data_IF_818553751915
#
_entry.id   IF_818553751915
#
_cell.length_a   1.000
_cell.length_b   1.000
_cell.length_c   1.000
_cell.angle_alpha   90.00
_cell.angle_beta   90.00
_cell.angle_gamma   90.00
#
_symmetry.space_group_name_H-M   'P 1'
#
loop_
_entity.id
_entity.type
_entity.pdbx_description
1 polymer ?
#
# COMPACT_ATOMS: atom_id res chain seq x y z
N UNK A 1 11.24 7.97 42.62
CA UNK A 1 9.48 9.12 42.78
C UNK A 1 9.28 9.82 41.87
N UNK A 2 9.09 10.41 41.03
CA UNK A 2 9.03 11.74 39.74
C UNK A 2 8.66 12.80 40.03
N UNK A 3 9.19 14.09 39.88
CA UNK A 3 8.89 15.39 39.57
C UNK A 3 8.75 15.67 38.18
N UNK A 4 7.67 15.99 37.69
CA UNK A 4 7.70 15.85 35.94
C UNK A 4 7.41 17.57 35.67
N UNK A 5 8.35 18.38 35.42
CA UNK A 5 7.82 20.17 34.97
C UNK A 5 8.30 20.11 33.77
N UNK A 6 6.99 20.57 33.67
CA UNK A 6 5.80 20.53 31.75
C UNK A 6 6.46 22.23 31.73
N UNK A 7 7.74 22.88 32.12
CA UNK A 7 8.35 23.90 31.27
C UNK A 7 9.41 23.96 31.01
N UNK A 8 10.10 24.12 29.77
CA UNK A 8 10.92 23.92 28.47
C UNK A 8 12.29 24.74 28.91
N UNK A 9 12.90 24.92 29.87
CA UNK A 9 14.07 25.28 30.08
C UNK A 9 14.91 25.16 31.59
N UNK A 10 14.31 24.35 32.64
CA UNK A 10 14.97 24.18 33.46
C UNK A 10 15.16 22.38 33.49
N UNK A 11 16.64 22.14 34.75
CA UNK A 11 16.78 21.33 34.71
C UNK A 11 15.90 20.25 35.63
N UNK A 12 15.30 19.04 35.16
CA UNK A 12 14.92 17.71 35.55
C UNK A 12 15.16 17.17 37.01
N UNK A 13 15.09 17.22 37.64
CA UNK A 13 15.19 16.96 39.64
C UNK A 13 14.55 15.51 39.27
N UNK A 14 15.39 14.58 39.40
CA UNK A 14 14.41 13.23 39.77
C UNK A 14 14.98 13.04 41.20
N UNK A 15 13.69 13.21 42.63
CA UNK A 15 13.51 12.34 43.61
C UNK A 15 13.66 11.19 43.67
N UNK A 16 15.20 10.69 43.65
CA UNK A 16 15.57 9.40 44.10
C UNK A 16 15.27 9.02 45.77
N UNK A 17 15.07 9.21 46.59
CA UNK A 17 15.44 9.75 48.06
C UNK A 17 14.11 9.59 48.77
N UNK A 18 13.59 8.94 49.42
CA UNK A 18 12.01 8.29 50.00
C UNK A 18 11.99 9.58 51.29
N UNK A 19 12.60 10.39 51.36
CA UNK A 19 12.92 11.65 52.47
C UNK A 19 12.05 13.28 52.37
N UNK A 20 12.16 12.71 50.96
CA UNK A 20 11.12 14.43 49.90
C UNK A 20 10.05 13.85 49.52
N UNK A 21 9.31 12.02 49.64
CA UNK A 21 8.14 12.19 48.78
C UNK A 21 7.04 12.75 50.21
N UNK A 22 7.49 12.91 51.27
CA UNK A 22 6.77 13.16 52.61
C UNK A 22 6.94 14.53 52.63
N UNK A 23 7.45 15.28 52.10
CA UNK A 23 7.58 16.68 51.31
C UNK A 23 6.54 17.88 50.52
N UNK A 24 6.41 16.53 49.82
CA UNK A 24 5.00 16.64 48.56
C UNK A 24 3.97 16.80 49.30
N UNK A 25 2.96 18.01 48.86
CA UNK A 25 1.52 18.10 49.03
C UNK A 25 0.85 16.44 48.47
N UNK A 26 -0.35 16.34 49.39
CA UNK A 26 -0.91 14.97 49.32
C UNK A 26 -1.59 14.93 47.47
N UNK A 27 -2.01 15.93 47.18
CA UNK A 27 -2.37 15.74 45.61
C UNK A 27 -1.01 15.63 45.08
N UNK A 28 -0.05 16.58 45.18
CA UNK A 28 1.00 16.29 44.04
C UNK A 28 1.42 14.45 44.30
N UNK A 29 1.45 13.95 45.83
CA UNK A 29 1.70 12.54 45.76
C UNK A 29 0.47 11.66 44.57
N UNK A 30 -0.67 11.90 44.95
CA UNK A 30 -1.52 11.08 43.77
C UNK A 30 -1.54 11.38 42.43
N UNK A 31 -1.32 12.65 41.76
CA UNK A 31 -0.89 12.66 40.81
C UNK A 31 0.34 12.35 40.37
N UNK A 32 1.71 12.27 40.79
CA UNK A 32 2.49 11.36 40.69
C UNK A 32 2.20 9.96 40.59
N UNK A 33 1.53 9.36 41.43
CA UNK A 33 1.56 7.62 41.73
C UNK A 33 0.49 7.33 40.16
N UNK A 34 -0.63 8.39 40.21
CA UNK A 34 -1.40 8.41 38.31
C UNK A 34 -0.20 8.28 37.36
N UNK A 35 0.28 9.24 36.95
CA UNK A 35 1.46 9.24 36.40
C UNK A 35 2.10 8.32 36.28
N UNK A 36 2.88 7.55 37.43
CA UNK A 36 3.81 6.66 37.28
C UNK A 36 2.97 5.41 36.76
N UNK A 37 1.65 5.24 37.48
CA UNK A 37 0.85 3.51 36.99
C UNK A 37 0.52 4.45 35.30
N UNK A 38 -0.07 5.28 34.42
CA UNK A 38 0.10 5.19 33.21
C UNK A 38 1.15 5.17 32.66
N UNK A 39 2.89 5.91 32.93
CA UNK A 39 3.74 5.24 32.00
C UNK A 39 3.97 3.48 32.41
N UNK A 40 4.02 3.24 33.46
CA UNK A 40 4.04 1.28 33.69
C UNK A 40 3.36 0.74 32.61
N UNK A 41 1.83 1.06 32.72
CA UNK A 41 1.20 0.56 31.90
C UNK A 41 1.36 0.41 30.59
N UNK A 42 1.57 1.09 29.81
CA UNK A 42 1.98 1.70 28.51
C UNK A 42 3.54 1.28 28.02
N UNK A 43 4.50 0.70 28.95
CA UNK A 43 5.56 0.35 28.78
C UNK A 43 5.02 -1.56 28.86
N UNK A 44 4.56 -1.70 29.60
CA UNK A 44 3.84 -3.17 29.75
C UNK A 44 3.13 -3.38 28.08
N UNK A 45 2.38 -2.71 27.49
CA UNK A 45 1.65 -2.48 26.62
C UNK A 45 2.42 -2.31 25.43
N UNK A 46 3.20 -1.73 25.37
CA UNK A 46 4.75 -1.95 24.39
C UNK A 46 5.17 -3.34 24.32
N UNK A 47 5.39 -3.94 25.41
CA UNK A 47 5.97 -5.36 25.75
C UNK A 47 4.30 -6.69 24.87
N UNK A 48 3.61 -6.44 25.28
CA UNK A 48 2.49 -7.48 25.22
C UNK A 48 1.88 -6.88 23.74
N UNK A 49 1.85 -5.91 22.80
CA UNK A 49 0.97 -5.25 21.92
C UNK A 49 -0.46 -4.74 22.35
N UNK A 50 -0.52 -5.03 23.61
CA UNK A 50 -2.14 -3.86 23.44
C UNK A 50 -1.49 -2.83 23.67
N UNK A 51 -0.95 -1.40 23.42
CA UNK A 51 -0.67 -0.51 23.56
C UNK A 51 -2.38 -0.42 21.91
N UNK A 52 -2.33 1.01 22.40
CA UNK A 52 -3.40 1.42 21.21
C UNK A 52 -2.75 1.95 19.95
N UNK A 53 -3.09 2.33 19.35
CA UNK A 53 -2.37 3.48 17.74
C UNK A 53 -2.32 4.69 18.44
N UNK A 54 -3.54 5.23 18.97
CA UNK A 54 -3.21 6.74 19.57
C UNK A 54 -1.87 6.56 20.72
N UNK A 55 -2.09 5.82 21.54
CA UNK A 55 -1.26 5.79 23.06
C UNK A 55 0.09 5.81 22.25
N UNK A 56 0.45 4.67 20.82
CA UNK A 56 1.82 4.36 20.44
C UNK A 56 2.45 5.69 19.16
N UNK A 57 1.48 6.47 18.51
CA UNK A 57 1.76 7.90 18.54
C UNK A 57 2.40 9.06 18.91
N UNK A 58 1.56 9.04 20.41
CA UNK A 58 2.12 9.55 21.19
C UNK A 58 3.30 9.32 22.23
N UNK A 59 3.62 7.83 22.28
CA UNK A 59 5.18 7.82 22.74
C UNK A 59 5.93 7.95 22.03
N UNK A 60 5.70 7.93 20.51
CA UNK A 60 6.85 7.61 19.30
C UNK A 60 7.38 9.72 19.32
N UNK A 61 6.07 10.60 19.38
CA UNK A 61 5.92 11.88 19.19
C UNK A 61 7.32 11.84 20.64
N UNK A 62 7.40 11.68 21.83
CA UNK A 62 8.20 11.65 23.19
C UNK A 62 9.31 10.59 23.58
N UNK A 63 9.45 9.55 22.19
CA UNK A 63 10.25 8.74 22.50
C UNK A 63 11.87 8.63 23.68
N UNK A 64 12.33 9.63 23.85
CA UNK A 64 13.67 10.12 24.57
C UNK A 64 13.03 9.78 25.40
N UNK A 65 12.09 10.60 25.62
CA UNK A 65 11.73 11.34 27.39
C UNK A 65 10.99 9.89 27.61
N UNK A 66 9.92 9.43 27.12
CA UNK A 66 9.54 8.23 27.71
C UNK A 66 10.63 6.95 28.24
N UNK A 67 11.65 6.62 27.18
CA UNK A 67 12.53 5.90 27.61
C UNK A 67 13.54 6.66 28.43
N UNK A 68 14.08 7.42 28.73
CA UNK A 68 14.70 8.10 30.47
C UNK A 68 13.07 8.11 31.44
N UNK A 69 12.05 8.10 31.06
CA UNK A 69 11.14 7.54 32.22
C UNK A 69 11.08 6.43 32.18
N UNK A 70 11.10 6.03 31.32
CA UNK A 70 10.95 3.99 31.44
C UNK A 70 12.67 3.81 32.38
N UNK A 71 13.74 4.39 32.18
CA UNK A 71 14.93 3.75 32.90
C UNK A 71 15.24 4.05 34.03
N UNK A 72 14.10 5.28 34.88
CA UNK A 72 14.44 5.80 36.31
C UNK A 72 13.24 4.88 36.54
N UNK A 73 11.85 4.52 36.55
CA UNK A 73 11.09 3.66 37.11
C UNK A 73 11.21 2.12 37.32
N UNK A 74 11.99 1.56 36.35
CA UNK A 74 12.73 0.33 36.11
C UNK A 74 14.05 0.31 37.08
N UNK A 75 14.73 1.21 36.97
CA UNK A 75 16.27 0.63 37.72
C UNK A 75 16.17 -0.43 38.77
N UNK A 76 14.85 -0.36 39.73
CA UNK A 76 15.21 -1.51 40.96
C UNK A 76 13.95 -2.46 40.67
N UNK A 77 14.02 -2.59 39.18
CA UNK A 77 12.74 -3.72 39.24
C UNK A 77 13.71 -4.92 38.77
N UNK A 78 12.64 -5.72 37.87
CA UNK A 78 13.53 -7.12 37.24
C UNK A 78 13.93 -7.00 36.26
N UNK A 79 15.45 -7.30 35.72
CA UNK A 79 16.44 -7.17 34.38
C UNK A 79 15.72 -6.88 33.25
N UNK A 80 14.98 -7.84 32.94
CA UNK A 80 13.92 -7.89 31.46
C UNK A 80 13.54 -6.28 31.39
N UNK A 81 13.14 -5.71 32.32
CA UNK A 81 12.68 -4.03 32.58
C UNK A 81 13.56 -2.48 32.67
N UNK A 82 14.68 -3.25 33.14
CA UNK A 82 16.03 -2.46 32.98
C UNK A 82 16.73 -1.82 31.90
N UNK A 83 16.63 -3.08 30.92
CA UNK A 83 17.02 -3.05 29.87
C UNK A 83 16.22 -3.35 28.94
N UNK A 84 15.07 -2.96 28.97
CA UNK A 84 14.12 -2.91 28.12
C UNK A 84 14.15 -1.56 27.57
N UNK A 85 14.43 -1.21 25.94
CA UNK A 85 14.50 -0.70 25.00
C UNK A 85 13.06 -0.35 24.35
N UNK A 86 12.71 0.95 24.87
CA UNK A 86 11.57 1.36 24.08
C UNK A 86 11.60 1.97 22.70
N UNK A 87 12.88 2.07 22.52
CA UNK A 87 12.97 2.93 20.85
C UNK A 87 12.53 1.19 19.94
N UNK A 88 13.26 0.00 20.64
CA UNK A 88 13.11 -0.96 19.69
C UNK A 88 11.91 -1.44 19.91
N UNK A 89 11.14 -1.41 21.01
CA UNK A 89 9.83 -1.51 20.99
C UNK A 89 9.18 -0.99 20.06
N UNK A 90 8.70 0.42 20.57
CA UNK A 90 8.27 1.19 19.62
C UNK A 90 8.33 1.17 17.70
N UNK A 91 9.60 0.88 17.76
CA UNK A 91 9.81 0.71 16.29
C UNK A 91 8.94 -0.83 15.32
N UNK A 92 9.35 -1.99 16.29
CA UNK A 92 8.68 -3.14 16.11
C UNK A 92 6.57 -3.01 16.09
N UNK A 93 6.12 -2.23 16.62
CA UNK A 93 4.67 -2.07 17.33
C UNK A 93 4.39 -1.02 15.67
N UNK A 94 4.98 -0.15 15.43
CA UNK A 94 5.10 0.76 13.98
C UNK A 94 5.23 -0.26 12.87
N UNK A 95 6.25 -1.28 12.89
CA UNK A 95 5.84 -1.84 11.83
C UNK A 95 4.99 -2.91 11.60
N UNK A 96 4.05 -3.64 13.08
CA UNK A 96 3.07 -3.90 12.99
C UNK A 96 1.85 -3.28 12.71
N UNK A 97 1.62 -1.89 13.01
CA UNK A 97 0.70 -0.50 12.78
C UNK A 97 0.64 -0.60 11.27
N UNK A 98 1.92 -0.33 10.65
CA UNK A 98 2.14 0.01 9.39
C UNK A 98 1.75 -1.61 8.12
N UNK A 99 1.68 -2.58 8.95
CA UNK A 99 1.32 -3.94 7.90
C UNK A 99 -0.17 -3.59 8.10
N UNK A 100 -0.91 -3.78 8.77
CA UNK A 100 -2.47 -3.32 8.91
C UNK A 100 -2.54 -3.01 8.39
N UNK A 101 -2.34 -1.07 8.00
CA UNK A 101 -2.31 -0.17 7.20
C UNK A 101 -2.62 -0.46 5.63
N UNK A 102 -1.35 -1.15 5.28
CA UNK A 102 -0.89 -1.83 3.79
C UNK A 102 -2.17 -3.19 3.98
N UNK A 103 -1.91 -4.00 4.74
CA UNK A 103 -3.08 -5.02 4.06
C UNK A 103 -4.42 -4.18 4.20
N UNK A 104 -4.93 -3.49 4.78
CA UNK A 104 -5.76 -2.72 4.63
C UNK A 104 -6.35 -1.79 3.44
N UNK A 105 -5.30 -0.98 2.58
CA UNK A 105 -5.33 -0.99 1.86
C UNK A 105 -5.76 -1.99 0.66
N UNK A 106 -4.95 -2.97 0.52
CA UNK A 106 -4.95 -4.09 -0.77
C UNK A 106 -6.25 -4.60 -0.50
N UNK A 107 -6.94 -4.90 0.80
CA UNK A 107 -8.26 -5.76 0.96
C UNK A 107 -9.11 -4.59 0.44
N UNK A 108 -9.13 -3.33 0.79
CA UNK A 108 -10.17 -2.07 0.20
C UNK A 108 -10.46 -1.89 -1.43
N UNK A 109 -8.55 -2.33 -1.82
CA UNK A 109 -8.78 -2.38 -3.18
C UNK A 109 -9.76 -4.04 -3.86
N UNK A 110 -9.44 -4.75 -3.30
CA UNK A 110 -10.06 -6.11 -3.47
C UNK A 110 -11.91 -6.36 -3.55
N UNK A 111 -11.92 -5.58 -2.44
CA UNK A 111 -13.50 -4.79 -2.43
C UNK A 111 -13.89 -4.15 -3.20
N UNK A 112 -13.52 -3.37 -3.78
CA UNK A 112 -13.73 -2.15 -5.03
C UNK A 112 -14.05 -3.36 -6.10
N UNK A 113 -13.18 -4.16 -6.81
CA UNK A 113 -13.00 -4.76 -7.53
C UNK A 113 -14.27 -5.66 -7.46
N UNK A 114 -14.17 -6.56 -6.92
CA UNK A 114 -15.44 -7.41 -6.12
C UNK A 114 -17.16 -6.94 -6.11
N UNK A 115 -17.00 -5.09 -6.01
CA UNK A 115 -18.06 -5.10 -5.79
C UNK A 115 -19.51 -5.67 -6.66
N UNK A 116 -18.99 -5.34 -7.70
CA UNK A 116 -20.00 -5.70 -8.30
C UNK A 116 -20.89 -7.48 -8.84
N UNK A 117 -19.90 -8.19 -7.81
CA UNK A 117 -20.19 -9.54 -7.62
C UNK A 117 -20.97 -9.80 -6.73
N UNK A 118 -21.10 -8.72 -5.66
CA UNK A 118 -22.00 -9.00 -4.57
C UNK A 118 -21.91 -10.38 -3.69
N UNK A 119 -21.20 -10.99 -3.36
CA UNK A 119 -21.85 -12.09 -2.52
C UNK A 119 -21.19 -11.84 -0.69
N UNK A 120 -21.58 -12.87 -0.10
CA UNK A 120 -22.33 -12.61 1.34
C UNK A 120 -20.57 -12.49 2.19
N UNK A 121 -19.74 -12.78 1.71
CA UNK A 121 -18.31 -12.80 2.11
C UNK A 121 -17.46 -11.13 2.27
N UNK A 122 -16.98 -10.82 1.05
CA UNK A 122 -17.48 -9.69 0.71
C UNK A 122 -18.07 -8.61 1.41
N UNK A 123 -19.48 -8.48 2.02
CA UNK A 123 -20.39 -7.78 3.06
C UNK A 123 -19.93 -8.06 4.56
N UNK A 124 -19.22 -9.07 4.36
CA UNK A 124 -18.56 -9.34 5.86
C UNK A 124 -17.49 -8.89 6.37
N UNK A 125 -16.38 -9.12 5.14
CA UNK A 125 -15.24 -7.88 5.43
C UNK A 125 -15.22 -6.61 4.98
N UNK A 126 -16.15 -6.18 4.46
CA UNK A 126 -16.49 -4.49 4.34
C UNK A 126 -17.29 -3.86 5.80
N UNK A 127 -17.85 -4.57 6.72
CA UNK A 127 -18.85 -4.98 8.28
C UNK A 127 -17.67 -5.00 8.89
N UNK A 128 -16.70 -5.80 8.72
CA UNK A 128 -15.60 -5.76 9.56
C UNK A 128 -14.55 -4.83 9.82
N UNK A 129 -14.19 -3.73 8.21
CA UNK A 129 -13.32 -3.20 8.05
C UNK A 129 -14.05 -1.90 9.03
N UNK A 130 -15.72 -1.55 8.80
CA UNK A 130 -16.47 -0.60 9.14
C UNK A 130 -16.40 -0.95 11.08
N UNK A 131 -16.33 -1.86 11.67
CA UNK A 131 -15.81 -2.02 13.25
C UNK A 131 -14.74 -1.44 13.84
N UNK A 132 -13.39 -2.11 12.75
CA UNK A 132 -11.92 -1.57 12.98
C UNK A 132 -11.97 0.25 12.71
N UNK A 133 -12.79 0.72 11.85
CA UNK A 133 -12.87 2.33 11.88
C UNK A 133 -13.07 2.71 12.82
N UNK A 134 -14.43 2.25 13.42
CA UNK A 134 -15.31 2.86 14.81
C UNK A 134 -14.42 2.53 16.10
N UNK A 135 -13.30 1.61 16.29
CA UNK A 135 -13.07 1.57 17.65
C UNK A 135 -12.15 2.43 17.85
N UNK A 136 -12.42 3.13 18.94
CA UNK A 136 -11.55 4.62 19.48
C UNK A 136 -10.00 3.73 19.68
N UNK A 137 -10.55 2.74 20.74
CA UNK A 137 -9.36 2.01 21.29
C UNK A 137 -8.91 0.80 20.94
N UNK A 138 -8.29 0.89 19.31
CA UNK A 138 -7.81 -0.19 18.85
C UNK A 138 -6.25 -0.45 19.17
N UNK A 139 -5.90 -2.05 19.65
CA UNK A 139 -5.15 -2.34 19.90
C UNK A 139 -4.06 -3.26 19.01
N UNK A 140 -2.49 -3.11 18.92
CA UNK A 140 -1.88 -4.17 18.30
C UNK A 140 -2.27 -5.42 17.89
N UNK A 141 -2.15 -5.92 18.74
CA UNK A 141 -2.71 -7.24 19.29
C UNK A 141 -4.14 -7.53 18.58
N UNK A 142 -4.80 -6.35 18.42
CA UNK A 142 -6.30 -6.50 17.53
C UNK A 142 -6.84 -6.85 16.24
N UNK A 143 -5.51 -6.57 15.49
CA UNK A 143 -5.08 -6.67 14.36
C UNK A 143 -3.91 -7.23 13.48
N UNK A 144 -3.03 -7.43 14.47
CA UNK A 144 -1.59 -8.15 14.29
C UNK A 144 -1.46 -9.41 15.31
N UNK A 145 -0.52 -10.34 15.01
CA UNK A 145 0.50 -11.29 15.52
C UNK A 145 0.89 -10.32 16.27
N UNK A 146 1.22 -10.01 17.95
CA UNK A 146 2.37 -9.29 18.28
C UNK A 146 3.49 -10.23 18.18
N UNK A 147 4.94 -9.55 18.02
CA UNK A 147 5.97 -10.00 17.95
C UNK A 147 6.61 -10.22 19.37
N UNK A 148 7.49 -10.61 20.31
CA UNK A 148 7.87 -10.84 21.16
C UNK A 148 9.61 -9.43 20.98
N UNK A 149 9.28 -8.32 21.75
CA UNK A 149 10.47 -7.95 21.29
C UNK A 149 11.67 -8.37 22.21
N UNK A 150 11.58 -8.55 22.93
CA UNK A 150 13.06 -9.12 23.18
C UNK A 150 13.68 -10.09 22.47
N UNK A 151 13.02 -11.02 21.93
CA UNK A 151 13.90 -11.72 21.01
C UNK A 151 14.32 -11.66 19.32
N UNK A 152 12.80 -10.21 18.82
CA UNK A 152 13.09 -10.02 17.28
C UNK A 152 13.66 -8.99 17.34
N UNK A 153 14.73 -8.61 15.90
CA UNK A 153 15.18 -7.69 15.70
C UNK A 153 14.67 -7.29 14.35
N UNK A 154 14.41 -5.24 14.64
CA UNK A 154 13.45 -4.85 13.63
C UNK A 154 14.28 -4.61 12.50
N UNK A 155 15.05 -4.94 11.79
CA UNK A 155 15.76 -5.39 10.90
C UNK A 155 15.37 -6.95 10.08
N UNK A 156 14.90 -7.92 10.55
CA UNK A 156 14.80 -8.98 10.39
C UNK A 156 13.06 -9.33 10.82
N UNK A 157 12.24 -8.33 11.15
CA UNK A 157 11.23 -8.37 11.09
C UNK A 157 10.16 -8.38 10.32
N UNK A 158 9.04 -9.24 9.92
CA UNK A 158 8.43 -9.47 9.09
C UNK A 158 6.65 -9.28 9.93
N UNK A 159 6.12 -8.36 10.35
CA UNK A 159 4.84 -7.80 10.50
C UNK A 159 3.97 -8.76 10.21
N UNK A 160 3.29 -9.99 10.47
CA UNK A 160 1.64 -10.37 10.11
C UNK A 160 0.48 -9.79 10.61
N UNK A 161 -0.51 -9.09 10.35
CA UNK A 161 -1.76 -8.52 9.98
C UNK A 161 -2.48 -9.88 10.38
N UNK A 162 -2.97 -10.10 10.89
CA UNK A 162 -4.46 -10.65 10.99
C UNK A 162 -5.86 -10.15 11.04
N UNK A 163 -5.87 -8.77 10.94
CA UNK A 163 -6.92 -7.91 11.49
C UNK A 163 -8.20 -8.49 10.38
N UNK A 164 -8.27 -9.19 8.39
CA UNK A 164 -8.90 -9.44 8.41
C UNK A 164 -9.22 -10.80 7.88
N UNK A 165 -8.63 -11.93 9.07
CA UNK A 165 -8.64 -13.56 8.71
C UNK A 165 -8.95 -14.02 7.31
N UNK A 166 -8.46 -13.58 6.08
CA UNK A 166 -8.65 -13.75 4.65
C UNK A 166 -7.61 -15.60 4.62
N UNK A 167 -8.33 -16.36 4.01
CA UNK A 167 -7.33 -17.40 3.33
C UNK A 167 -5.85 -17.07 2.72
N UNK A 168 -4.93 -18.28 3.03
CA UNK A 168 -3.76 -17.94 2.49
C UNK A 168 -3.40 -17.42 1.02
N UNK A 169 -4.27 -18.32 0.08
CA UNK A 169 -4.68 -18.16 -0.93
C UNK A 169 -4.97 -16.77 -1.76
N UNK A 170 -5.98 -15.99 -0.85
CA UNK A 170 -6.23 -14.35 -0.78
C UNK A 170 -5.75 -13.88 -0.49
N UNK A 171 -4.50 -14.09 0.57
CA UNK A 171 -3.94 -12.81 1.04
C UNK A 171 -2.24 -12.66 0.17
N UNK A 172 -2.34 -14.11 -0.36
CA UNK A 172 -0.99 -14.19 -1.28
C UNK A 172 -1.21 -13.56 -2.88
N UNK A 173 -2.69 -12.87 -2.96
CA UNK A 173 -2.79 -12.15 -4.16
C UNK A 173 -3.06 -10.72 -4.34
N UNK A 174 -3.20 -10.42 -2.58
CA UNK A 174 -3.23 -8.88 -2.51
C UNK A 174 -2.46 -8.03 -2.89
N UNK A 175 -1.44 -8.22 -2.52
CA UNK A 175 -0.37 -7.48 -3.34
C UNK A 175 -0.19 -7.10 -4.67
N UNK A 176 0.33 -7.76 -5.52
CA UNK A 176 0.53 -7.91 -6.75
C UNK A 176 -1.17 -7.13 -7.80
N UNK A 177 -2.24 -7.76 -7.31
CA UNK A 177 -3.77 -7.23 -7.56
C UNK A 177 -3.51 -5.45 -7.10
N UNK A 178 -3.20 -4.98 -5.60
CA UNK A 178 -3.05 -3.72 -5.38
C UNK A 178 -2.10 -3.03 -6.44
N UNK A 179 -1.13 -3.35 -6.52
CA UNK A 179 -0.24 -3.22 -8.06
C UNK A 179 -0.73 -2.80 -8.99
N UNK A 180 -1.29 -3.89 -9.44
CA UNK A 180 -1.99 -3.98 -11.42
C UNK A 180 -3.51 -2.55 -10.65
N UNK A 181 -3.92 -2.77 -9.68
CA UNK A 181 -5.63 -2.43 -9.97
C UNK A 181 -6.15 -0.79 -10.71
N UNK A 182 -4.62 -0.10 -10.63
CA UNK A 182 -4.38 0.86 -11.17
C UNK A 182 -4.37 1.18 -12.34
N UNK A 183 -4.13 0.07 -13.23
CA UNK A 183 -3.92 0.35 -14.54
C UNK A 183 -5.30 -0.21 -15.17
N UNK A 184 -5.39 0.49 -16.55
CA UNK A 184 -6.65 0.29 -17.32
C UNK A 184 -6.83 -0.93 -17.79
N UNK A 185 -5.38 -1.89 -18.51
CA UNK A 185 -5.45 -2.96 -19.18
C UNK A 185 -5.86 -3.66 -17.90
N UNK A 186 -5.24 -3.99 -16.95
CA UNK A 186 -5.59 -4.96 -16.08
C UNK A 186 -7.34 -4.69 -15.43
N UNK A 187 -7.69 -3.63 -15.32
CA UNK A 187 -9.06 -3.52 -15.36
C UNK A 187 -9.92 -3.65 -16.35
N UNK A 188 -9.79 -3.27 -17.42
CA UNK A 188 -10.49 -4.04 -18.74
C UNK A 188 -10.62 -5.56 -18.48
N UNK A 189 -9.32 -6.13 -18.94
CA UNK A 189 -9.11 -7.68 -18.12
C UNK A 189 -10.26 -8.67 -17.19
N UNK A 190 -9.81 -7.62 -16.18
CA UNK A 190 -10.58 -8.04 -15.04
C UNK A 190 -12.11 -7.82 -15.52
N UNK A 191 -12.91 -6.80 -16.22
CA UNK A 191 -14.12 -6.89 -16.06
C UNK A 191 -14.91 -7.93 -17.14
N UNK A 192 -13.80 -8.22 -18.14
CA UNK A 192 -13.83 -9.19 -19.17
C UNK A 192 -14.19 -10.68 -18.80
N UNK A 193 -13.38 -11.01 -17.69
CA UNK A 193 -13.55 -12.01 -17.12
C UNK A 193 -14.54 -11.97 -16.24
N UNK A 194 -14.97 -10.93 -15.39
CA UNK A 194 -15.90 -10.73 -14.59
C UNK A 194 -17.40 -11.01 -15.19
N UNK A 195 -17.51 -11.00 -16.65
CA UNK A 195 -18.68 -10.86 -16.99
C UNK A 195 -18.90 -11.98 -17.37
N UNK A 196 -18.43 -13.11 -17.66
CA UNK A 196 -18.31 -14.40 -18.15
C UNK A 196 -18.45 -15.56 -16.80
N UNK A 197 -18.12 -15.34 -15.41
CA UNK A 197 -18.44 -16.07 -14.25
C UNK A 197 -19.40 -15.65 -13.47
N UNK A 198 -19.67 -16.20 -12.31
CA UNK A 198 -20.15 -16.32 -11.24
C UNK A 198 -19.67 -16.88 -10.14
N UNK A 199 -19.11 -15.86 -9.04
CA UNK A 199 -18.40 -16.37 -8.01
C UNK A 199 -18.97 -15.86 -6.63
N UNK A 200 -18.95 -16.49 -5.28
CA UNK A 200 -19.58 -16.65 -4.32
C UNK A 200 -18.82 -16.58 -3.11
N UNK A 201 -17.56 -16.61 -3.63
CA UNK A 201 -16.30 -16.48 -2.68
C UNK A 201 -15.26 -16.12 -3.00
N UNK A 202 -14.28 -15.06 -1.94
CA UNK A 202 -13.02 -14.86 -2.48
C UNK A 202 -11.86 -15.72 -2.92
N UNK A 203 -12.55 -17.18 -2.96
CA UNK A 203 -11.52 -18.03 -3.41
C UNK A 203 -11.56 -18.61 -4.66
N UNK A 204 -13.10 -17.79 -5.05
CA UNK A 204 -13.61 -18.06 -6.68
C UNK A 204 -13.22 -16.90 -7.14
N UNK A 205 -12.86 -15.73 -6.59
CA UNK A 205 -12.70 -14.53 -7.34
C UNK A 205 -10.86 -15.27 -7.44
N UNK A 206 -9.95 -15.70 -6.80
CA UNK A 206 -8.84 -15.91 -6.45
C UNK A 206 -8.49 -16.73 -8.16
N UNK A 207 -9.85 -17.79 -8.23
CA UNK A 207 -9.46 -18.95 -8.79
C UNK A 207 -10.05 -18.50 -10.61
N UNK A 208 -10.98 -18.03 -10.34
CA UNK A 208 -11.93 -17.81 -11.65
C UNK A 208 -11.67 -16.46 -12.61
N UNK A 209 -11.47 -15.30 -11.77
CA UNK A 209 -11.01 -14.04 -12.35
C UNK A 209 -9.20 -13.75 -12.13
N UNK A 210 -9.33 -14.29 -11.03
CA UNK A 210 -7.64 -13.30 -10.81
C UNK A 210 -6.35 -14.34 -11.28
N UNK A 211 -6.11 -15.80 -11.22
CA UNK A 211 -5.53 -16.51 -11.94
C UNK A 211 -5.65 -16.11 -13.32
N UNK A 212 -6.87 -16.37 -14.21
CA UNK A 212 -6.95 -15.91 -15.70
C UNK A 212 -6.29 -14.74 -16.14
N UNK A 213 -6.66 -13.12 -15.45
CA UNK A 213 -5.95 -11.84 -15.46
C UNK A 213 -4.62 -12.03 -15.56
N UNK A 214 -4.31 -12.57 -14.29
CA UNK A 214 -2.67 -12.04 -14.11
C UNK A 214 -1.83 -12.94 -14.43
N UNK A 215 -2.46 -14.19 -15.46
CA UNK A 215 -1.53 -14.56 -16.86
C UNK A 215 -2.05 -14.19 -17.78
N UNK A 216 -2.87 -13.39 -17.94
CA UNK A 216 -3.27 -12.54 -19.11
C UNK A 216 -1.80 -11.22 -19.10
N UNK A 217 -1.91 -10.46 -17.82
CA UNK A 217 -1.18 -9.75 -17.49
C UNK A 217 0.24 -9.98 -18.01
N UNK A 218 0.76 -10.67 -17.05
CA UNK A 218 2.08 -11.16 -17.30
C UNK A 218 2.51 -11.58 -18.84
N UNK A 219 1.78 -12.31 -19.87
CA UNK A 219 1.84 -12.29 -21.55
C UNK A 219 1.66 -10.98 -21.98
N UNK A 220 0.79 -9.97 -21.70
CA UNK A 220 1.14 -8.77 -22.11
C UNK A 220 2.06 -7.84 -21.53
N UNK A 221 2.56 -7.70 -20.60
CA UNK A 221 4.11 -7.28 -20.02
C UNK A 221 5.43 -8.15 -20.34
N UNK A 222 4.94 -8.90 -20.88
CA UNK A 222 6.10 -9.99 -21.34
C UNK A 222 6.60 -9.23 -22.52
N UNK A 223 5.37 -9.51 -23.93
CA UNK A 223 5.10 -9.24 -25.06
C UNK A 223 5.95 -7.93 -25.20
N UNK A 224 5.17 -6.78 -24.54
CA UNK A 224 5.19 -5.85 -24.49
C UNK A 224 7.48 -5.15 -24.05
N UNK A 225 7.25 -5.73 -23.37
CA UNK A 225 9.31 -5.53 -23.15
C UNK A 225 10.16 -6.30 -24.46
N UNK A 226 9.50 -7.46 -24.66
CA UNK A 226 10.10 -8.89 -25.92
C UNK A 226 10.11 -7.67 -26.91
N UNK A 227 8.92 -6.75 -27.30
CA UNK A 227 8.59 -6.36 -28.60
C UNK A 227 7.90 -6.94 -29.19
N UNK A 228 7.23 -8.42 -28.99
CA UNK A 228 6.35 -9.24 -29.91
C UNK A 228 5.08 -8.70 -29.80
N UNK A 229 4.62 -7.96 -29.13
CA UNK A 229 3.24 -7.27 -28.90
C UNK A 229 3.05 -6.67 -30.29
N UNK A 230 2.03 -6.80 -31.22
CA UNK A 230 2.08 -6.07 -32.74
C UNK A 230 1.59 -4.66 -32.54
N UNK A 231 2.06 -3.57 -33.03
CA UNK A 231 1.36 -2.11 -32.96
C UNK A 231 -0.17 -2.18 -32.54
N UNK A 232 -0.86 -2.34 -33.68
CA UNK A 232 -2.31 -2.53 -33.33
C UNK A 232 -3.07 -3.24 -32.24
N UNK A 233 -2.38 -4.29 -31.90
CA UNK A 233 -2.78 -4.76 -30.32
C UNK A 233 -2.52 -3.79 -29.12
N UNK A 234 -1.50 -3.30 -29.30
CA UNK A 234 -0.93 -2.10 -28.26
C UNK A 234 -1.60 -0.70 -28.62
N UNK A 235 -1.88 -0.44 -29.19
CA UNK A 235 -3.08 0.43 -29.45
C UNK A 235 -4.11 0.31 -29.23
N UNK A 236 -4.93 -1.11 -29.21
CA UNK A 236 -6.36 -0.98 -28.64
C UNK A 236 -6.03 -0.90 -27.11
N UNK A 237 -5.45 -1.77 -26.88
CA UNK A 237 -4.94 -2.19 -25.26
C UNK A 237 -5.12 -1.11 -24.49
N UNK A 238 -4.32 -0.04 -24.86
CA UNK A 238 -3.92 1.28 -24.15
C UNK A 238 -4.99 2.12 -24.46
N UNK A 239 -5.52 1.70 -25.32
CA UNK A 239 -7.17 2.49 -25.49
C UNK A 239 -6.56 4.13 -25.48
N UNK A 240 -5.24 4.55 -25.42
CA UNK A 240 -4.91 6.15 -25.45
C UNK A 240 -4.76 6.56 -26.54
N UNK A 241 -5.43 7.61 -27.54
CA UNK A 241 -5.04 8.21 -28.60
C UNK A 241 -3.95 9.62 -28.39
N UNK A 242 -3.06 9.74 -28.63
CA UNK A 242 -2.50 10.70 -28.76
C UNK A 242 -1.72 11.37 -27.22
N UNK A 243 -2.11 10.85 -26.08
CA UNK A 243 -1.73 10.99 -24.96
C UNK A 243 -0.29 9.99 -24.21
N UNK A 244 0.85 10.20 -25.06
CA UNK A 244 2.15 9.32 -25.13
C UNK A 244 2.34 9.09 -23.47
N UNK A 245 2.41 10.38 -23.10
CA UNK A 245 2.63 10.36 -21.45
C UNK A 245 1.43 9.29 -20.38
N UNK A 246 0.59 9.32 -20.82
CA UNK A 246 -0.22 8.51 -20.27
C UNK A 246 0.15 7.01 -20.18
N UNK A 247 0.28 6.63 -21.66
CA UNK A 247 1.02 5.55 -22.25
C UNK A 247 1.99 4.53 -21.76
N UNK A 248 2.85 5.77 -21.34
CA UNK A 248 4.52 5.58 -20.77
C UNK A 248 3.97 5.16 -19.45
N UNK A 249 3.18 6.31 -18.64
CA UNK A 249 2.37 5.70 -17.38
C UNK A 249 1.97 4.30 -17.21
N UNK A 250 1.01 3.84 -17.95
CA UNK A 250 -0.23 2.98 -17.84
C UNK A 250 1.07 1.21 -17.94
N UNK A 251 2.43 1.93 -19.27
CA UNK A 251 3.42 0.85 -18.95
C UNK A 251 4.09 0.44 -17.61
N UNK A 252 4.31 2.37 -17.00
CA UNK A 252 5.05 2.14 -15.90
C UNK A 252 4.10 0.91 -14.65
N UNK A 253 3.06 1.47 -14.59
CA UNK A 253 1.88 0.93 -13.41
C UNK A 253 1.93 -0.88 -13.73
N UNK A 254 2.06 -1.31 -14.59
CA UNK A 254 2.14 -2.73 -14.75
C UNK A 254 3.90 -3.31 -14.91
N UNK A 255 4.85 -2.41 -14.25
CA UNK A 255 6.18 -2.44 -14.44
C UNK A 255 6.76 -3.01 -15.88
N UNK A 256 6.67 -2.63 -16.58
CA UNK A 256 7.21 -2.12 -17.86
C UNK A 256 8.55 -1.42 -17.40
N UNK A 257 9.95 -1.99 -17.75
CA UNK A 257 10.59 -0.76 -17.24
C UNK A 257 11.10 0.09 -18.72
N UNK A 258 11.55 1.18 -17.72
CA UNK A 258 11.39 2.54 -18.27
C UNK A 258 11.89 2.80 -19.88
N UNK A 259 12.77 2.31 -19.92
CA UNK A 259 13.63 2.19 -20.84
C UNK A 259 12.73 1.68 -22.15
N UNK A 260 12.11 0.38 -21.76
CA UNK A 260 11.27 -0.39 -22.89
C UNK A 260 10.15 0.27 -23.38
N UNK A 261 9.26 0.96 -22.12
CA UNK A 261 8.16 1.81 -22.21
C UNK A 261 8.48 3.11 -23.40
N UNK A 262 9.63 3.86 -22.71
CA UNK A 262 9.89 4.93 -23.82
C UNK A 262 10.36 4.32 -25.28
N UNK A 263 10.97 3.44 -25.45
CA UNK A 263 10.89 3.06 -26.71
C UNK A 263 9.72 2.29 -27.38
N UNK A 264 8.94 1.45 -26.88
CA UNK A 264 7.21 1.53 -27.10
C UNK A 264 6.36 2.39 -27.61
N UNK A 265 6.59 3.70 -26.67
CA UNK A 265 5.78 4.85 -26.79
C UNK A 265 6.13 5.56 -28.24
N UNK A 266 7.59 5.82 -28.37
CA UNK A 266 8.14 6.20 -30.00
C UNK A 266 8.02 5.21 -30.79
N UNK A 267 7.57 3.78 -30.74
CA UNK A 267 7.11 2.93 -31.70
C UNK A 267 5.66 3.13 -32.08
N UNK A 268 4.90 3.41 -30.99
CA UNK A 268 3.82 3.51 -31.82
C UNK A 268 3.27 5.22 -32.07
N UNK A 269 4.12 6.02 -31.69
CA UNK A 269 3.87 7.04 -32.14
C UNK A 269 4.40 7.55 -33.73
N UNK A 270 5.53 6.89 -33.89
CA UNK A 270 5.64 6.56 -35.34
C UNK A 270 4.88 5.65 -36.25
N UNK A 271 4.50 4.52 -35.71
CA UNK A 271 3.46 4.03 -36.04
C UNK A 271 2.26 4.89 -36.75
N UNK A 272 1.95 5.47 -35.80
CA UNK A 272 0.65 6.47 -36.26
C UNK A 272 0.77 7.54 -36.92
N UNK A 273 2.01 7.71 -37.06
CA UNK A 273 2.23 8.77 -37.90
C UNK A 273 2.28 8.12 -39.51
N UNK A 274 2.69 6.81 -39.30
CA UNK A 274 2.59 6.14 -40.70
C UNK A 274 1.03 6.40 -41.39
N UNK A 275 0.02 5.49 -40.13
CA UNK A 275 -1.38 5.32 -40.68
C UNK A 275 -1.81 6.66 -41.10
N UNK A 276 -1.50 7.90 -40.31
CA UNK A 276 -1.78 9.16 -40.87
C UNK A 276 -1.60 9.79 -42.62
N UNK A 277 -0.33 9.08 -42.42
CA UNK A 277 0.59 9.56 -44.00
C UNK A 277 -0.18 8.45 -45.20
N UNK A 278 -0.06 7.33 -44.57
CA UNK A 278 -1.52 6.40 -45.54
C UNK A 278 -2.76 7.45 -46.21
N UNK A 279 -3.14 7.80 -44.78
CA UNK A 279 -4.41 8.57 -45.11
C UNK A 279 -4.37 9.59 -45.76
N UNK A 280 -3.34 10.54 -46.06
CA UNK A 280 -3.16 11.74 -46.77
C UNK A 280 -3.00 11.60 -47.86
N UNK A 281 -2.06 10.39 -48.01
CA UNK A 281 -1.88 9.91 -49.10
C UNK A 281 -2.95 9.32 -50.27
N UNK A 282 -3.67 8.41 -49.69
CA UNK A 282 -5.13 8.25 -50.16
C UNK A 282 -5.87 9.77 -50.76
N UNK A 283 -5.85 10.73 -49.39
CA UNK A 283 -6.62 11.87 -49.71
C UNK A 283 -5.94 12.21 -50.56
N UNK A 284 -4.73 12.85 -50.75
CA UNK A 284 -4.44 13.19 -51.92
C UNK A 284 -4.72 12.80 -53.44
N UNK A 285 -4.35 11.41 -53.53
CA UNK A 285 -4.93 10.71 -54.65
C UNK A 285 -6.33 11.00 -55.11
N UNK A 286 -7.42 10.71 -53.90
CA UNK A 286 -8.80 11.00 -54.08
C UNK A 286 -8.62 12.39 -54.88
N UNK A 287 -8.37 13.39 -54.48
CA UNK A 287 -8.50 14.60 -54.87
C UNK A 287 -7.85 14.93 -56.03
N UNK A 288 -7.10 14.42 -56.20
CA UNK A 288 -6.14 14.37 -57.45
C UNK A 288 -6.86 13.93 -58.83
N UNK A 289 -7.47 12.74 -58.53
CA UNK A 289 -8.62 12.65 -59.64
C UNK A 289 -9.55 12.97 -59.46
N UNK A 290 -10.42 13.68 -58.76
CA UNK A 290 -11.62 14.41 -58.68
C UNK A 290 -11.02 15.80 -59.32
N UNK A 291 -10.05 16.15 -59.60
CA UNK A 291 -9.88 17.35 -60.12
C UNK A 291 -9.16 17.49 -61.53
N UNK A 292 -9.28 16.09 -61.66
CA UNK A 292 -8.75 15.78 -63.33
C UNK A 292 -6.89 16.42 -63.29
N UNK A 293 -6.17 16.33 -61.94
CA UNK A 293 -5.22 16.76 -61.77
C UNK A 293 -3.86 15.72 -62.44
N UNK A 294 -2.99 16.46 -63.80
CA UNK A 294 -2.06 15.92 -64.40
C UNK A 294 -0.32 16.06 -63.89
N UNK A 295 -0.37 14.96 -63.81
CA UNK A 295 0.94 15.11 -62.79
C UNK A 295 2.10 13.40 -62.38
N UNK A 296 2.44 13.71 -62.09
CA UNK A 296 3.28 12.39 -61.50
C UNK A 296 3.69 12.20 -59.84
N UNK A 297 2.30 11.21 -60.05
CA UNK A 297 2.26 10.64 -58.39
C UNK A 297 2.74 9.22 -57.84
N UNK A 298 3.70 9.26 -58.57
CA UNK A 298 4.07 7.22 -58.41
C UNK A 298 4.76 7.71 -56.72
N UNK A 299 5.24 8.59 -55.98
CA UNK A 299 5.72 8.18 -54.94
C UNK A 299 4.41 8.45 -53.90
N UNK A 300 3.57 8.92 -54.11
CA UNK A 300 2.13 9.21 -53.28
C UNK A 300 1.25 8.08 -53.50
N UNK A 301 1.62 6.86 -54.69
CA UNK A 301 0.70 5.95 -54.47
C UNK A 301 1.62 4.96 -54.24
N UNK A 302 2.86 4.60 -53.89
CA UNK A 302 3.37 4.00 -53.40
C UNK A 302 3.08 3.86 -51.69
N UNK A 303 3.23 5.20 -51.23
CA UNK A 303 2.86 5.32 -49.77
C UNK A 303 1.57 4.85 -49.33
N UNK A 304 0.58 5.46 -50.13
CA UNK A 304 -1.03 5.14 -50.34
C UNK A 304 -1.35 3.64 -50.09
N UNK A 305 0.05 2.67 -51.19
CA UNK A 305 -0.39 0.79 -51.26
C UNK A 305 0.38 0.06 -49.92
N UNK A 306 0.96 0.84 -49.04
CA UNK A 306 1.35 0.32 -47.96
C UNK A 306 0.15 0.01 -46.59
#
# INVERSE_FOLDING_TARGET
>A
MIVINLTSNLPVYFITDEKYHLSLSLICQEDLKQAVSVIKKQVYALNDGTVTFRDLDVIKQSEDKFQELTNILFEKSEEKWKTFNVVKAVKIRQMEAGSYQTQKKYVATLLQLCKPLNFAELMEVERMIGHLEKKKDLCIKDICQPADVETVTPEQFLPQSTAFKLAAEVANVLEPLYAWSRSNIFRTLWQDIHAQVTVESFEEVCSQIWIPVSSSMKDIINRITTGEIKFLEMKNLLGIIDEYEKMREEMTLINVPEKQAKERVEQLRQFQQMEAFIKWAKTILDVAKSYELTGDFKEIEAVASM
#
